data_IF_325473687742
#
_entry.id   IF_325473687742
#
_cell.length_a   1.000
_cell.length_b   1.000
_cell.length_c   1.000
_cell.angle_alpha   90.00
_cell.angle_beta   90.00
_cell.angle_gamma   90.00
#
_symmetry.space_group_name_H-M   'P 1'
#
loop_
_entity.id
_entity.type
_entity.pdbx_description
1 polymer ?
#
# COMPACT_ATOMS: atom_id res chain seq x y z
N UNK A 1 -7.22 -37.68 18.97
CA UNK A 1 -7.66 -36.63 20.22
C UNK A 1 -6.53 -35.24 18.95
N UNK A 2 -6.88 -35.58 17.83
CA UNK A 2 -6.48 -34.50 16.43
C UNK A 2 -7.51 -34.43 15.17
N UNK A 3 -8.46 -33.78 15.68
CA UNK A 3 -9.83 -33.49 14.56
C UNK A 3 -9.93 -31.80 15.50
N UNK A 4 -9.59 -31.41 16.79
CA UNK A 4 -9.54 -29.99 17.44
C UNK A 4 -7.91 -28.97 16.49
N UNK A 5 -7.07 -29.94 16.53
CA UNK A 5 -5.84 -29.69 15.86
C UNK A 5 -6.11 -29.26 14.31
N UNK A 6 -6.27 -30.17 13.53
CA UNK A 6 -7.79 -30.10 12.55
C UNK A 6 -7.89 -28.58 12.45
N UNK A 7 -9.44 -28.74 12.58
CA UNK A 7 -10.22 -27.73 13.09
C UNK A 7 -9.29 -26.43 13.54
N UNK A 8 -8.37 -26.42 14.28
CA UNK A 8 -7.75 -24.80 14.51
C UNK A 8 -6.99 -24.62 13.30
N UNK A 9 -6.24 -25.35 12.46
CA UNK A 9 -5.23 -25.15 11.18
C UNK A 9 -6.45 -24.87 10.17
N UNK A 10 -7.66 -25.67 9.93
CA UNK A 10 -8.70 -24.93 9.27
C UNK A 10 -9.09 -23.55 9.44
N UNK A 11 -9.04 -23.16 10.57
CA UNK A 11 -9.86 -21.92 11.30
C UNK A 11 -8.57 -21.34 10.90
N UNK A 12 -7.24 -21.54 10.66
CA UNK A 12 -6.64 -20.61 10.75
C UNK A 12 -6.20 -20.80 9.35
N UNK A 13 -5.73 -21.08 8.74
CA UNK A 13 -5.66 -21.30 6.98
C UNK A 13 -7.48 -20.22 6.14
N UNK A 14 -8.28 -19.96 7.14
CA UNK A 14 -9.39 -18.77 6.77
C UNK A 14 -9.31 -17.61 6.99
N UNK A 15 -7.49 -17.23 7.75
CA UNK A 15 -7.40 -16.04 8.33
C UNK A 15 -5.72 -15.68 7.17
N UNK A 16 -5.91 -16.62 6.47
CA UNK A 16 -4.81 -16.50 5.26
C UNK A 16 -5.38 -16.74 4.44
N UNK A 17 -6.86 -16.37 4.01
CA UNK A 17 -7.51 -15.30 2.65
C UNK A 17 -5.81 -14.22 1.99
N UNK A 18 -5.45 -14.87 1.08
CA UNK A 18 -4.23 -14.41 0.53
C UNK A 18 -4.71 -12.65 0.87
N UNK A 19 -3.72 -12.23 1.59
CA UNK A 19 -3.30 -10.37 1.22
C UNK A 19 -2.67 -11.17 0.48
N UNK A 20 -3.19 -10.50 -1.02
CA UNK A 20 -2.98 -10.29 -2.44
C UNK A 20 -1.72 -9.45 -2.10
N UNK A 21 -0.38 -9.95 -2.50
CA UNK A 21 0.93 -9.28 -2.99
C UNK A 21 0.71 -7.91 -3.60
N UNK A 22 -0.96 -7.92 -4.03
CA UNK A 22 -0.52 -6.44 -4.78
C UNK A 22 -0.70 -5.32 -3.62
N UNK A 23 -1.16 -5.87 -2.66
CA UNK A 23 -0.94 -4.50 -1.69
C UNK A 23 0.22 -3.51 -1.55
N UNK A 24 1.46 -5.04 -2.11
CA UNK A 24 3.04 -4.33 -1.87
C UNK A 24 3.65 -4.01 -2.91
N UNK A 25 2.77 -3.80 -4.53
CA UNK A 25 3.15 -3.65 -5.55
C UNK A 25 3.73 -2.48 -6.03
N UNK A 26 3.58 -1.44 -4.93
CA UNK A 26 4.30 0.45 -5.17
C UNK A 26 3.17 1.08 -5.77
N UNK A 27 1.84 -0.05 -6.05
CA UNK A 27 1.24 0.69 -6.72
C UNK A 27 0.20 1.73 -6.51
N UNK A 28 -0.14 2.87 -7.27
CA UNK A 28 -0.44 4.13 -6.94
C UNK A 28 -2.48 3.68 -6.88
N UNK A 29 -2.98 4.06 -5.84
CA UNK A 29 -3.90 4.33 -6.11
C UNK A 29 -4.86 5.86 -6.44
N UNK A 30 -5.33 5.55 -7.88
CA UNK A 30 -5.76 6.93 -8.27
C UNK A 30 -7.52 7.06 -8.28
N UNK A 31 -7.37 8.58 -7.50
CA UNK A 31 -8.71 9.27 -7.48
C UNK A 31 -8.47 10.27 -8.11
N UNK A 32 -10.02 10.87 -8.89
CA UNK A 32 -10.31 12.28 -9.03
C UNK A 32 -10.57 13.22 -8.24
N UNK A 33 -10.12 13.93 -8.23
CA UNK A 33 -10.74 14.89 -6.91
C UNK A 33 -11.68 16.05 -7.64
N UNK A 34 -12.82 16.07 -6.55
CA UNK A 34 -14.10 16.88 -7.26
C UNK A 34 -13.90 18.30 -7.34
N UNK A 35 -13.27 19.00 -6.20
CA UNK A 35 -12.47 20.63 -5.83
C UNK A 35 -11.22 20.39 -5.27
N UNK A 36 -10.50 21.08 -6.12
CA UNK A 36 -9.13 21.33 -6.45
C UNK A 36 -9.07 22.50 -6.79
N UNK A 37 -9.04 23.67 -5.43
CA UNK A 37 -8.81 25.06 -5.68
C UNK A 37 -7.74 26.05 -6.21
N UNK A 38 -6.23 25.14 -5.58
CA UNK A 38 -5.10 25.13 -6.14
C UNK A 38 -4.83 24.38 -7.24
N UNK A 39 -3.62 25.62 -8.29
CA UNK A 39 -3.12 25.36 -9.09
C UNK A 39 -2.11 24.20 -9.05
N UNK A 40 -2.26 22.55 -9.03
CA UNK A 40 -2.04 21.54 -9.22
C UNK A 40 -1.01 21.41 -10.33
N UNK A 41 0.34 20.58 -9.79
CA UNK A 41 1.15 20.66 -10.95
C UNK A 41 1.67 19.00 -11.25
N UNK A 42 1.65 18.18 -12.31
CA UNK A 42 2.29 16.85 -12.82
C UNK A 42 3.30 16.57 -12.18
N UNK A 43 3.55 15.47 -11.41
CA UNK A 43 4.90 15.04 -10.91
C UNK A 43 5.61 14.55 -11.75
N UNK A 44 4.93 13.68 -13.02
CA UNK A 44 5.45 13.28 -14.07
C UNK A 44 6.07 14.15 -15.40
N UNK A 45 5.53 15.16 -15.70
CA UNK A 45 5.73 16.04 -16.87
C UNK A 45 6.37 17.54 -16.49
N UNK A 46 5.36 17.85 -15.09
CA UNK A 46 5.89 19.15 -14.19
C UNK A 46 5.43 20.63 -14.74
N UNK A 47 3.58 20.03 -15.54
CA UNK A 47 3.19 21.16 -16.46
C UNK A 47 1.37 20.54 -15.24
N UNK A 48 1.10 22.29 -15.29
CA UNK A 48 0.12 22.69 -14.75
C UNK A 48 -1.05 21.45 -15.46
N UNK A 49 -1.83 21.30 -14.20
CA UNK A 49 -3.19 20.19 -14.30
C UNK A 49 -4.18 21.29 -14.49
N UNK A 50 -4.90 20.14 -15.75
CA UNK A 50 -6.62 20.94 -15.55
C UNK A 50 -7.28 20.37 -14.77
N UNK A 51 -8.41 20.55 -13.70
CA UNK A 51 -8.91 19.89 -12.57
C UNK A 51 -9.64 18.16 -13.50
N UNK A 52 -10.17 18.88 -14.73
CA UNK A 52 -10.52 17.40 -15.80
C UNK A 52 -9.81 16.18 -15.87
N UNK A 53 -8.39 16.59 -15.66
CA UNK A 53 -7.28 15.86 -15.84
C UNK A 53 -6.53 15.19 -14.36
N UNK A 54 -7.20 15.61 -13.96
CA UNK A 54 -6.18 15.41 -12.20
C UNK A 54 -6.51 13.75 -11.72
N UNK A 55 -5.38 13.36 -11.43
CA UNK A 55 -5.50 12.30 -11.22
C UNK A 55 -4.89 12.44 -9.43
N UNK A 56 -5.69 12.06 -8.64
CA UNK A 56 -4.66 12.27 -7.34
C UNK A 56 -4.15 10.73 -6.45
N UNK A 57 -2.71 10.48 -6.43
CA UNK A 57 -3.26 9.18 -5.42
C UNK A 57 -4.12 9.50 -3.98
N UNK A 58 -4.50 8.69 -3.14
CA UNK A 58 -5.02 8.26 -2.27
C UNK A 58 -4.02 8.37 -1.34
N UNK A 59 -3.11 7.21 -1.22
CA UNK A 59 -1.78 7.19 -0.50
C UNK A 59 -1.03 8.43 -0.40
N UNK A 60 -0.12 7.97 -1.32
CA UNK A 60 1.11 9.35 -1.32
C UNK A 60 0.76 10.80 -1.40
N UNK A 61 -0.69 11.12 -2.17
CA UNK A 61 -0.74 12.48 -2.62
C UNK A 61 0.26 12.63 -3.97
N UNK A 62 0.51 11.84 -4.73
CA UNK A 62 0.89 11.77 -5.62
C UNK A 62 -0.01 12.59 -6.98
N UNK A 63 0.28 13.46 -7.74
CA UNK A 63 -0.42 14.19 -8.58
C UNK A 63 0.32 14.20 -10.12
N UNK A 64 -1.14 13.70 -10.68
CA UNK A 64 -0.80 13.03 -12.15
C UNK A 64 -1.73 13.60 -13.24
N UNK A 65 -1.68 14.34 -14.26
CA UNK A 65 -2.40 14.16 -15.71
C UNK A 65 -2.88 12.45 -15.40
N UNK A 66 -4.32 12.12 -16.18
CA UNK A 66 -4.74 10.88 -16.19
C UNK A 66 -3.65 10.29 -17.78
N UNK A 67 -2.95 11.00 -18.70
CA UNK A 67 -1.97 10.79 -19.87
C UNK A 67 -0.50 10.35 -18.94
N UNK A 68 -0.34 10.70 -17.97
CA UNK A 68 0.53 10.66 -16.89
C UNK A 68 0.88 9.81 -16.12
N UNK A 69 -0.65 8.95 -16.11
CA UNK A 69 -0.78 8.25 -14.64
C UNK A 69 0.11 6.51 -15.27
N UNK A 70 -0.18 6.04 -16.82
CA UNK A 70 0.83 5.51 -17.03
C UNK A 70 2.23 5.07 -17.22
N UNK A 71 2.72 6.66 -16.79
CA UNK A 71 4.12 6.93 -16.91
C UNK A 71 4.63 7.04 -15.51
N UNK A 72 3.53 7.12 -14.59
CA UNK A 72 4.17 6.94 -13.32
C UNK A 72 5.24 6.26 -12.06
N UNK A 73 5.82 6.47 -11.91
CA UNK A 73 6.81 5.24 -10.97
C UNK A 73 6.05 4.97 -10.05
N UNK A 74 6.29 3.62 -9.81
CA UNK A 74 5.14 2.40 -8.88
C UNK A 74 5.99 2.28 -8.21
N UNK A 75 6.20 3.45 -7.22
CA UNK A 75 6.77 3.89 -6.08
C UNK A 75 6.04 4.44 -4.84
N UNK A 76 4.67 4.23 -4.62
CA UNK A 76 3.92 4.67 -3.66
C UNK A 76 3.82 4.13 -2.36
N UNK A 77 4.71 5.55 -1.65
CA UNK A 77 5.39 5.32 0.02
C UNK A 77 4.55 4.49 0.86
N UNK A 78 3.09 4.68 0.41
CA UNK A 78 3.13 3.32 1.37
C UNK A 78 2.09 2.05 1.22
N UNK A 79 2.44 1.60 -0.12
CA UNK A 79 1.78 0.53 -0.74
C UNK A 79 3.69 0.13 -0.95
N UNK A 80 4.39 -0.48 -0.06
CA UNK A 80 5.27 -0.96 -0.29
C UNK A 80 6.04 -1.50 0.83
N UNK A 81 6.48 -2.59 1.18
CA UNK A 81 6.80 -3.17 2.24
C UNK A 81 7.97 -2.40 2.92
N UNK A 82 8.80 -1.52 2.69
CA UNK A 82 9.37 -0.19 3.52
C UNK A 82 8.37 0.46 4.33
N UNK A 83 7.48 0.48 4.44
CA UNK A 83 6.24 1.24 5.12
C UNK A 83 5.69 0.67 6.29
N UNK A 84 5.28 -1.03 5.74
CA UNK A 84 4.55 -1.75 6.81
C UNK A 84 5.56 -2.25 7.46
N UNK A 85 5.80 -1.64 8.87
CA UNK A 85 7.36 -1.77 9.76
C UNK A 85 7.40 -3.83 9.87
N UNK A 86 8.43 -4.29 9.84
CA UNK A 86 8.93 -5.51 10.42
C UNK A 86 8.46 -5.99 11.56
N UNK A 87 7.61 -5.15 12.59
CA UNK A 87 6.85 -5.44 13.32
C UNK A 87 5.48 -6.50 13.53
N UNK A 88 4.98 -7.00 12.74
CA UNK A 88 4.13 -8.01 12.14
C UNK A 88 4.43 -9.45 11.74
N UNK A 89 6.05 -9.64 12.01
CA UNK A 89 6.34 -11.10 12.28
C UNK A 89 6.46 -11.47 13.45
N UNK A 90 5.31 -11.87 14.37
CA UNK A 90 5.49 -12.82 15.53
C UNK A 90 6.67 -13.82 15.21
N UNK A 91 7.47 -13.86 15.74
CA UNK A 91 8.08 -14.71 15.87
C UNK A 91 7.66 -16.11 16.57
N UNK A 92 7.44 -17.42 16.14
CA UNK A 92 7.07 -18.62 16.51
C UNK A 92 7.55 -19.11 18.08
N UNK A 93 8.46 -18.44 18.36
CA UNK A 93 9.08 -18.03 19.50
C UNK A 93 8.94 -17.09 20.35
N UNK A 94 7.80 -17.11 21.15
CA UNK A 94 7.82 -15.71 22.40
C UNK A 94 8.85 -15.58 23.44
N UNK A 95 9.77 -15.08 22.84
CA UNK A 95 10.78 -14.81 23.79
C UNK A 95 11.81 -13.31 23.28
N UNK A 96 11.18 -12.39 24.09
CA UNK A 96 11.75 -10.97 24.40
C UNK A 96 13.02 -11.32 24.65
N UNK A 97 14.10 -11.48 24.26
CA UNK A 97 15.13 -12.02 24.93
C UNK A 97 15.67 -10.03 24.57
N UNK A 98 15.64 -9.35 25.63
CA UNK A 98 16.16 -8.10 25.69
C UNK A 98 17.77 -8.41 26.27
N UNK A 99 18.64 -8.47 25.96
CA UNK A 99 19.61 -7.59 26.25
C UNK A 99 21.01 -7.02 25.44
N UNK A 100 20.71 -5.37 25.60
CA UNK A 100 21.56 -4.85 25.30
C UNK A 100 22.92 -4.90 26.12
N UNK A 101 23.81 -4.85 25.39
CA UNK A 101 24.94 -5.03 26.05
C UNK A 101 25.95 -3.73 25.59
#
# INVERSE_FOLDING_TARGET
>A
MEEWLSALTAASQRRYHELEPDCLSGQHHWYAPSFDARPTYCNVCRYKINARHLLRCEVCKFNVHKRCAAKAINNCKWTTLASVGKDIIEDADGVSAGLVS
#
